data_IF_500705242158
#
_entry.id   IF_500705242158
#
_cell.length_a   1.000
_cell.length_b   1.000
_cell.length_c   1.000
_cell.angle_alpha   90.00
_cell.angle_beta   90.00
_cell.angle_gamma   90.00
#
_symmetry.space_group_name_H-M   'P 1'
#
loop_
_entity.id
_entity.type
_entity.pdbx_description
1 polymer ?
#
# COMPACT_ATOMS: atom_id res chain seq x y z
N UNK A 1 -6.20 14.88 -3.96
CA UNK A 1 -5.11 15.44 -4.35
C UNK A 1 -4.61 15.22 -5.29
N UNK A 2 -5.75 14.62 -5.84
CA UNK A 2 -6.25 13.57 -7.36
C UNK A 2 -6.50 14.59 -8.10
N UNK A 3 -5.74 15.04 -9.43
CA UNK A 3 -5.95 15.95 -10.35
C UNK A 3 -5.44 17.30 -10.06
N UNK A 4 -5.21 18.00 -8.98
CA UNK A 4 -4.74 19.48 -8.51
C UNK A 4 -3.09 19.41 -9.40
N UNK A 5 -3.04 20.55 -10.17
CA UNK A 5 -2.30 21.16 -11.02
C UNK A 5 -1.54 22.41 -10.36
N UNK A 6 -2.21 22.44 -8.84
CA UNK A 6 -1.50 23.65 -8.32
C UNK A 6 -1.53 23.30 -6.57
N UNK A 7 -0.57 23.01 -5.54
CA UNK A 7 -1.13 22.92 -4.38
C UNK A 7 -0.72 24.48 -3.62
N UNK A 8 -1.46 25.05 -2.49
CA UNK A 8 -0.77 26.04 -1.11
C UNK A 8 -1.49 25.22 -0.07
N UNK A 9 -0.62 25.35 0.61
CA UNK A 9 -0.67 25.70 2.43
C UNK A 9 -1.30 27.00 2.55
N UNK A 10 -1.90 27.15 3.60
CA UNK A 10 -2.29 28.12 4.26
C UNK A 10 -2.11 27.95 5.52
N UNK A 11 -1.85 28.04 6.74
CA UNK A 11 -0.85 27.93 7.96
C UNK A 11 -2.08 28.51 8.86
N UNK A 12 -2.46 28.49 9.90
CA UNK A 12 -3.34 29.12 10.73
C UNK A 12 -3.31 30.48 11.24
N UNK A 13 -1.72 30.73 10.91
CA UNK A 13 -1.39 32.22 11.37
C UNK A 13 -1.51 33.06 9.89
N UNK A 14 -2.18 32.84 8.52
CA UNK A 14 -2.81 33.22 7.99
C UNK A 14 -1.49 33.26 6.60
N UNK A 15 -0.67 33.12 6.93
CA UNK A 15 0.90 32.83 5.74
C UNK A 15 -0.03 31.54 4.80
N UNK A 16 0.42 31.95 3.49
CA UNK A 16 0.32 31.25 2.34
C UNK A 16 1.31 30.81 1.78
N UNK A 17 1.79 29.21 1.50
CA UNK A 17 2.85 28.63 0.86
C UNK A 17 2.28 27.94 -0.74
N UNK A 18 3.36 27.78 -1.46
CA UNK A 18 3.40 27.38 -2.13
C UNK A 18 3.40 25.85 -2.42
N UNK A 19 2.97 24.76 -2.29
CA UNK A 19 3.37 23.34 -1.84
C UNK A 19 3.73 22.84 -2.91
N UNK A 20 4.89 21.74 -2.85
CA UNK A 20 5.30 20.56 -3.47
C UNK A 20 5.12 19.07 -2.99
N UNK A 21 4.32 18.40 -4.40
CA UNK A 21 4.13 16.91 -3.99
C UNK A 21 5.44 16.45 -3.75
N UNK A 22 6.31 15.87 -2.57
CA UNK A 22 7.23 14.79 -2.47
C UNK A 22 6.94 13.36 -3.15
N UNK A 23 5.84 13.03 -2.81
CA UNK A 23 5.20 11.61 -2.63
C UNK A 23 3.73 11.32 -2.47
N UNK A 24 3.31 10.32 -2.38
CA UNK A 24 2.24 9.53 -2.20
C UNK A 24 2.13 7.87 -1.89
N UNK A 25 1.19 7.90 -1.60
CA UNK A 25 1.26 6.29 -1.13
C UNK A 25 -0.32 6.26 -1.18
N UNK A 26 -1.09 5.33 -2.25
CA UNK A 26 -2.05 5.53 -2.50
C UNK A 26 -2.43 4.07 -1.85
N UNK A 27 -1.79 3.44 -0.98
CA UNK A 27 -2.04 1.69 -0.52
C UNK A 27 -2.54 2.02 1.53
N UNK A 28 -1.87 3.15 1.35
CA UNK A 28 -2.90 4.08 2.97
C UNK A 28 -3.48 5.47 2.67
N UNK A 29 -3.51 5.78 1.60
CA UNK A 29 -4.46 7.56 1.70
C UNK A 29 -3.24 8.19 2.44
N UNK A 30 -1.78 8.00 2.28
CA UNK A 30 -0.57 9.36 2.72
C UNK A 30 -0.12 9.78 1.73
N UNK A 31 0.01 11.10 1.51
CA UNK A 31 1.19 12.18 0.92
C UNK A 31 1.78 13.16 1.81
N UNK A 32 3.33 13.04 1.29
CA UNK A 32 3.82 14.23 1.95
C UNK A 32 4.01 15.20 0.84
N UNK A 33 4.24 16.25 1.15
CA UNK A 33 4.49 17.79 0.51
C UNK A 33 5.25 18.35 1.47
N UNK A 34 5.88 19.46 0.42
CA UNK A 34 7.13 20.31 1.18
C UNK A 34 6.40 22.16 1.21
N UNK A 35 6.55 22.75 1.70
CA UNK A 35 6.64 23.95 1.44
C UNK A 35 8.09 24.90 1.93
N UNK A 36 8.24 25.67 1.09
CA UNK A 36 9.85 26.21 1.48
C UNK A 36 9.47 27.59 2.37
N UNK A 37 9.29 26.71 3.86
CA UNK A 37 9.01 28.00 4.85
C UNK A 37 10.10 27.30 6.13
N UNK A 38 10.66 28.46 7.30
CA UNK A 38 11.11 28.15 8.10
C UNK A 38 10.28 28.56 9.56
N UNK A 39 11.00 28.11 10.48
CA UNK A 39 10.40 28.14 11.98
C UNK A 39 8.73 27.92 12.47
N UNK A 40 8.30 26.53 11.48
CA UNK A 40 7.00 26.27 10.92
C UNK A 40 6.83 25.49 12.73
N UNK A 41 5.82 25.82 13.24
CA UNK A 41 5.43 25.02 14.68
C UNK A 41 5.03 23.08 14.30
N UNK A 42 5.64 22.34 14.73
CA UNK A 42 5.59 21.01 14.73
C UNK A 42 5.07 20.60 15.57
N UNK A 43 4.48 19.14 15.02
CA UNK A 43 3.56 18.03 16.14
C UNK A 43 4.79 17.21 16.65
N UNK A 44 5.20 16.49 17.90
CA UNK A 44 5.92 15.65 18.44
C UNK A 44 5.03 14.38 17.79
N UNK A 45 5.70 13.27 17.09
CA UNK A 45 5.42 11.92 17.13
C UNK A 45 4.97 11.42 18.40
N UNK A 46 4.03 11.32 18.45
CA UNK A 46 3.16 9.67 19.39
C UNK A 46 4.05 8.45 19.42
N UNK A 47 3.03 7.58 19.81
CA UNK A 47 3.09 6.07 19.50
C UNK A 47 1.53 5.86 19.48
N UNK A 48 1.28 4.89 17.83
CA UNK A 48 -0.09 4.46 18.05
C UNK A 48 -0.56 3.62 18.35
N UNK A 49 1.30 2.37 18.69
CA UNK A 49 1.03 1.33 19.04
C UNK A 49 0.37 0.72 20.52
N UNK A 50 0.64 2.00 20.98
CA UNK A 50 0.36 2.27 22.33
C UNK A 50 -0.97 2.94 23.19
N UNK A 51 -1.50 3.48 22.25
CA UNK A 51 -2.61 3.75 21.91
C UNK A 51 -3.87 2.39 23.14
N UNK A 52 -4.53 3.23 24.02
CA UNK A 52 -5.58 2.02 24.43
C UNK A 52 -6.95 2.69 24.14
N UNK A 53 -7.81 1.21 23.85
CA UNK A 53 -9.22 1.49 23.75
C UNK A 53 -9.82 2.66 25.07
N UNK A 54 -10.41 3.54 24.45
CA UNK A 54 -10.96 4.19 25.70
C UNK A 54 -10.47 5.66 26.05
N UNK A 55 -8.82 5.88 25.35
CA UNK A 55 -7.70 6.83 25.62
C UNK A 55 -8.64 8.29 24.62
N UNK A 56 -8.02 9.56 25.56
CA UNK A 56 -8.81 10.43 24.80
C UNK A 56 -7.96 10.65 23.88
N UNK A 57 -8.78 11.29 22.49
CA UNK A 57 -7.69 11.58 21.77
C UNK A 57 -8.76 13.26 21.04
N UNK A 58 -7.87 13.96 20.40
CA UNK A 58 -8.46 15.15 19.76
C UNK A 58 -8.06 15.11 18.36
N UNK A 59 -8.93 15.19 16.96
CA UNK A 59 -9.13 15.29 15.83
C UNK A 59 -8.51 17.01 15.66
N UNK A 60 -8.25 17.55 14.75
CA UNK A 60 -7.74 18.34 14.33
C UNK A 60 -7.47 18.66 12.82
N UNK A 61 -8.46 20.01 12.07
CA UNK A 61 -8.38 19.97 11.12
C UNK A 61 -9.00 21.04 10.94
N UNK A 62 -9.29 21.71 9.15
CA UNK A 62 -9.80 22.42 9.02
C UNK A 62 -11.34 22.79 8.52
N UNK A 63 -12.31 22.50 8.32
CA UNK A 63 -13.31 22.13 8.25
C UNK A 63 -14.26 23.53 7.51
N UNK A 64 -14.66 22.94 6.35
CA UNK A 64 -16.13 24.22 5.70
C UNK A 64 -14.89 25.58 5.55
N UNK A 65 -13.82 25.08 5.08
CA UNK A 65 -12.90 26.71 5.07
C UNK A 65 -12.89 27.63 6.29
N UNK A 66 -13.44 26.76 7.45
CA UNK A 66 -13.33 28.09 8.97
C UNK A 66 -12.08 27.14 9.06
N UNK A 67 -11.00 28.15 10.48
CA UNK A 67 -9.85 28.38 10.79
C UNK A 67 -9.70 27.16 11.68
N UNK A 68 -8.93 26.37 11.62
CA UNK A 68 -8.51 24.99 12.48
C UNK A 68 -9.98 24.75 13.45
N UNK A 69 -10.11 23.89 13.78
CA UNK A 69 -11.22 23.34 14.90
C UNK A 69 -10.73 21.78 15.04
N UNK A 70 -10.97 21.98 16.29
CA UNK A 70 -10.93 20.85 17.33
C UNK A 70 -11.69 19.82 17.93
N UNK A 71 -11.69 18.49 17.67
CA UNK A 71 -12.74 17.82 18.40
C UNK A 71 -12.28 16.60 19.32
N UNK A 72 -13.23 16.50 20.46
CA UNK A 72 -12.37 15.41 21.29
C UNK A 72 -13.30 14.47 21.14
N UNK A 73 -12.96 13.30 21.33
CA UNK A 73 -13.11 11.61 21.53
C UNK A 73 -12.39 11.00 22.26
N UNK A 74 -12.45 9.14 22.07
CA UNK A 74 -11.76 8.16 22.36
C UNK A 74 -11.00 7.35 21.11
N UNK A 75 -10.36 6.74 21.86
CA UNK A 75 -9.98 5.39 21.16
C UNK A 75 -10.92 4.67 20.96
N UNK A 76 -12.16 4.46 20.05
CA UNK A 76 -13.05 3.25 20.10
C UNK A 76 -13.00 2.34 19.80
N UNK A 77 -11.74 1.85 18.64
CA UNK A 77 -11.47 0.40 18.31
C UNK A 77 -9.92 0.85 17.56
N UNK A 78 -9.15 -0.34 17.32
CA UNK A 78 -8.03 -0.36 16.78
C UNK A 78 -8.11 -1.46 15.81
N UNK A 79 -7.49 -1.16 14.77
CA UNK A 79 -6.76 -2.20 13.74
C UNK A 79 -8.37 -2.40 12.92
N UNK A 80 -8.77 -1.52 12.34
CA UNK A 80 -10.64 -1.77 11.47
C UNK A 80 -9.69 -1.50 9.99
N UNK A 81 -10.34 -2.26 9.22
CA UNK A 81 -10.02 -2.83 7.78
C UNK A 81 -11.77 -2.07 7.39
N UNK A 82 -11.70 -1.38 6.65
CA UNK A 82 -13.27 -0.35 5.84
C UNK A 82 -13.03 -1.25 4.43
N UNK A 83 -12.42 -1.89 4.05
CA UNK A 83 -12.48 -1.92 1.99
C UNK A 83 -13.00 -0.66 1.38
N UNK A 84 -12.04 0.51 1.87
CA UNK A 84 -12.20 2.02 1.33
C UNK A 84 -11.07 2.15 0.31
N UNK A 85 -10.27 1.42 0.65
CA UNK A 85 -9.13 1.78 -0.12
C UNK A 85 -8.76 0.81 -1.50
N UNK A 86 -9.16 1.31 -2.88
CA UNK A 86 -9.06 0.50 -3.69
C UNK A 86 -8.06 -0.08 -4.33
N UNK A 87 -6.99 -0.92 -4.26
CA UNK A 87 -5.67 -1.26 -4.04
C UNK A 87 -5.41 -2.34 -3.54
N UNK A 88 -5.09 -3.63 -4.24
CA UNK A 88 -4.47 -4.91 -3.80
C UNK A 88 -4.00 -5.05 -2.56
N UNK A 89 -2.90 -4.32 -2.26
CA UNK A 89 -1.74 -4.41 -1.37
C UNK A 89 -2.63 -3.13 -0.22
N UNK A 90 -3.38 -2.63 -0.43
CA UNK A 90 -3.79 -1.48 0.69
C UNK A 90 -3.27 -2.28 1.99
N UNK A 91 -3.16 -0.87 3.41
CA UNK A 91 -2.79 -1.40 4.31
C UNK A 91 -3.89 -0.65 5.14
N UNK A 92 -5.11 -0.97 5.26
CA UNK A 92 -5.90 -0.46 5.53
C UNK A 92 -5.97 -0.98 7.51
N UNK A 93 -5.49 -0.43 8.38
CA UNK A 93 -5.12 -0.77 9.57
C UNK A 93 -5.78 0.49 10.64
N UNK A 94 -6.46 1.61 9.90
CA UNK A 94 -7.19 2.55 11.35
C UNK A 94 -7.51 2.42 12.74
N UNK A 95 -7.00 3.80 13.31
CA UNK A 95 -7.79 4.01 14.86
C UNK A 95 -8.99 4.46 14.28
N UNK A 96 -9.88 3.93 15.06
CA UNK A 96 -11.70 4.27 15.09
C UNK A 96 -11.72 5.25 16.19
N UNK A 97 -11.98 6.34 16.41
CA UNK A 97 -12.21 7.29 17.02
C UNK A 97 -14.08 8.04 16.78
N UNK A 98 -14.61 8.34 17.96
CA UNK A 98 -15.81 8.86 18.12
C UNK A 98 -15.58 10.63 17.97
N UNK A 99 -14.38 10.86 18.20
CA UNK A 99 -13.93 12.34 17.81
C UNK A 99 -14.51 12.79 16.48
N UNK A 100 -15.46 14.04 16.32
CA UNK A 100 -15.99 14.65 14.94
C UNK A 100 -15.08 14.93 13.95
N UNK A 101 -15.40 14.00 12.70
CA UNK A 101 -14.38 14.04 11.68
C UNK A 101 -15.40 14.11 10.49
N UNK A 102 -15.42 15.49 10.04
CA UNK A 102 -16.32 15.92 8.57
C UNK A 102 -15.35 16.15 7.31
N UNK A 103 -15.74 16.29 6.36
CA UNK A 103 -14.86 16.84 4.87
C UNK A 103 -14.16 18.15 5.27
N UNK A 104 -12.91 18.17 4.83
CA UNK A 104 -11.91 19.20 5.67
C UNK A 104 -11.10 18.59 6.80
N UNK A 105 -11.31 17.90 7.72
CA UNK A 105 -10.37 17.49 8.99
C UNK A 105 -9.38 16.04 8.06
N UNK A 106 -10.23 15.90 6.71
CA UNK A 106 -8.86 14.77 6.50
C UNK A 106 -7.53 15.07 6.06
N UNK A 107 -6.36 14.87 6.58
CA UNK A 107 -5.37 14.82 6.22
C UNK A 107 -4.84 15.74 7.81
N UNK A 108 -5.74 15.96 8.58
CA UNK A 108 -5.54 16.99 9.79
C UNK A 108 -4.85 15.44 10.71
N UNK A 109 -4.20 16.23 11.94
CA UNK A 109 -3.66 15.17 12.97
C UNK A 109 -4.72 14.62 13.97
N UNK A 110 -4.58 13.31 14.17
CA UNK A 110 -5.32 13.08 15.39
C UNK A 110 -4.09 13.04 16.71
N UNK A 111 -4.41 13.58 17.78
CA UNK A 111 -2.94 13.82 18.51
C UNK A 111 -3.87 12.83 20.03
N UNK A 112 -2.99 12.73 20.82
CA UNK A 112 -3.28 12.15 21.96
C UNK A 112 -3.35 13.20 23.19
N UNK A 113 -3.71 13.02 24.49
CA UNK A 113 -3.96 14.19 25.71
C UNK A 113 -2.56 14.55 26.08
N UNK A 114 -1.36 14.54 25.62
CA UNK A 114 -0.27 14.79 25.43
C UNK A 114 0.33 15.91 24.30
N UNK A 115 -0.73 16.12 23.67
CA UNK A 115 -0.66 16.90 22.12
C UNK A 115 0.62 16.20 21.23
N UNK A 116 0.51 14.56 21.32
CA UNK A 116 1.11 14.17 20.52
C UNK A 116 0.53 13.45 19.37
N UNK A 117 1.29 13.45 17.99
CA UNK A 117 0.77 13.05 17.10
C UNK A 117 0.85 11.57 17.02
N UNK A 118 -0.94 10.89 16.90
CA UNK A 118 -1.35 9.48 17.30
C UNK A 118 -1.09 9.25 15.80
N UNK A 119 -1.92 10.05 14.75
CA UNK A 119 -2.10 9.53 13.54
C UNK A 119 -2.86 10.19 12.63
N UNK A 120 -3.10 10.47 11.24
CA UNK A 120 -3.40 11.49 10.34
C UNK A 120 -5.10 10.87 10.05
N UNK A 121 -5.90 11.45 10.65
CA UNK A 121 -7.31 11.49 10.17
C UNK A 121 -7.83 10.86 8.38
N UNK A 122 -8.45 10.54 8.30
CA UNK A 122 -8.59 9.88 7.00
C UNK A 122 -9.92 10.18 6.44
N UNK A 123 -10.92 9.04 6.81
CA UNK A 123 -12.02 8.53 6.50
C UNK A 123 -13.08 8.58 7.66
N UNK A 124 -14.33 8.83 7.31
CA UNK A 124 -15.78 8.64 7.44
C UNK A 124 -16.71 7.13 7.33
N UNK A 125 -17.13 6.72 8.16
CA UNK A 125 -18.15 6.07 8.07
C UNK A 125 -18.93 6.55 7.88
N UNK A 126 -20.08 6.99 6.95
CA UNK A 126 -20.96 7.32 6.79
C UNK A 126 -22.48 6.90 5.71
N UNK A 127 -23.30 6.89 5.71
CA UNK A 127 -24.66 6.90 4.49
C UNK A 127 -24.86 8.33 3.97
N UNK A 128 -24.30 9.45 5.24
CA UNK A 128 -24.84 10.39 4.33
C UNK A 128 -23.71 11.66 4.04
N UNK A 129 -22.67 10.84 4.25
CA UNK A 129 -21.14 12.02 3.77
C UNK A 129 -21.12 12.91 5.48
N UNK A 130 -22.05 12.69 6.25
CA UNK A 130 -21.97 13.01 7.25
C UNK A 130 -21.20 12.54 8.62
N UNK A 131 -20.37 13.23 9.89
CA UNK A 131 -20.54 12.28 10.91
C UNK A 131 -21.67 11.80 11.67
N UNK A 132 -21.43 10.50 11.94
CA UNK A 132 -22.31 9.54 12.32
C UNK A 132 -21.58 8.91 13.71
N UNK A 133 -20.68 8.84 14.08
CA UNK A 133 -20.16 8.57 15.41
C UNK A 133 -19.09 7.62 14.72
N UNK A 134 -18.18 7.49 13.85
CA UNK A 134 -17.66 6.40 12.98
C UNK A 134 -16.14 7.57 12.41
N UNK A 135 -15.21 7.85 13.13
CA UNK A 135 -14.34 8.35 12.25
C UNK A 135 -12.71 7.43 12.47
N UNK A 136 -12.04 7.76 11.24
CA UNK A 136 -10.80 7.37 10.99
C UNK A 136 -9.68 8.07 10.84
N UNK A 137 -8.40 7.52 11.48
CA UNK A 137 -7.32 8.04 11.06
C UNK A 137 -6.35 6.78 10.52
N UNK A 138 -5.06 7.27 9.82
CA UNK A 138 -4.07 6.56 9.85
C UNK A 138 -3.24 6.43 11.04
N UNK A 139 -2.58 5.07 11.26
CA UNK A 139 -1.83 5.24 12.33
C UNK A 139 -0.82 5.92 12.47
N UNK A 140 0.09 6.72 13.12
CA UNK A 140 0.95 7.03 13.27
C UNK A 140 2.15 6.69 12.63
N UNK A 141 2.72 4.91 13.34
CA UNK A 141 3.49 4.57 12.62
C UNK A 141 3.47 3.82 11.15
N UNK A 142 2.38 3.83 10.42
CA UNK A 142 2.50 3.49 9.02
C UNK A 142 2.74 5.11 8.74
N UNK A 143 2.42 6.19 8.92
CA UNK A 143 2.36 7.53 8.56
C UNK A 143 4.11 7.79 8.40
N UNK A 144 4.48 7.75 9.78
CA UNK A 144 6.52 7.60 10.36
C UNK A 144 7.13 6.51 9.20
N UNK A 145 6.68 5.50 8.70
CA UNK A 145 7.25 4.50 8.22
C UNK A 145 7.01 4.98 6.51
N UNK A 146 5.67 5.50 6.09
CA UNK A 146 5.41 5.91 4.95
C UNK A 146 6.62 7.35 4.47
N UNK A 147 5.96 8.60 5.70
CA UNK A 147 6.60 9.90 5.02
C UNK A 147 8.57 9.51 5.06
N UNK A 148 9.34 8.91 6.30
CA UNK A 148 10.61 8.23 5.63
C UNK A 148 10.72 7.75 5.23
N UNK A 149 9.90 6.75 4.28
CA UNK A 149 10.27 5.86 2.78
C UNK A 149 10.45 7.27 1.57
N UNK A 150 9.38 8.49 1.38
CA UNK A 150 9.08 8.95 0.48
C UNK A 150 9.92 10.19 0.66
N UNK A 151 10.80 10.34 1.57
CA UNK A 151 11.32 11.55 2.22
C UNK A 151 12.95 11.13 1.53
N UNK A 152 13.60 9.05 2.06
CA UNK A 152 15.02 9.11 2.00
C UNK A 152 14.93 7.93 0.32
N UNK A 153 13.83 7.81 -0.01
CA UNK A 153 14.25 6.61 -1.55
C UNK A 153 13.06 7.32 -2.30
N UNK A 154 12.69 8.66 -2.07
CA UNK A 154 11.08 9.07 -2.94
C UNK A 154 9.74 7.97 -3.38
N UNK A 155 9.86 6.95 -3.16
CA UNK A 155 8.84 5.63 -2.82
C UNK A 155 8.79 5.17 -1.55
N UNK A 156 7.37 4.57 -1.55
CA UNK A 156 7.30 3.76 -0.17
C UNK A 156 7.57 2.51 -0.65
N UNK A 157 8.45 1.94 0.66
CA UNK A 157 9.01 -0.16 0.51
C UNK A 157 8.21 -0.42 0.72
N UNK A 158 7.83 -1.43 -0.26
CA UNK A 158 6.45 -2.25 0.30
C UNK A 158 7.10 -3.67 0.84
N UNK A 159 7.23 -4.24 2.15
CA UNK A 159 7.48 -5.57 2.22
C UNK A 159 6.22 -6.18 2.28
N UNK A 160 6.85 -7.42 1.71
CA UNK A 160 5.46 -8.61 1.48
C UNK A 160 6.07 -9.90 1.87
N UNK A 161 5.17 -11.21 2.64
CA UNK A 161 5.39 -11.95 2.99
C UNK A 161 4.99 -13.02 2.19
N UNK A 162 4.71 -12.52 1.43
CA UNK A 162 4.24 -13.71 0.14
C UNK A 162 3.51 -15.48 0.67
N UNK A 163 2.62 -14.72 1.53
CA UNK A 163 1.84 -15.58 1.39
C UNK A 163 0.01 -15.24 0.92
N UNK A 164 -0.96 -15.99 0.79
CA UNK A 164 -2.17 -16.06 0.63
C UNK A 164 -2.73 -16.74 1.71
N UNK A 165 -3.75 -15.98 2.89
CA UNK A 165 -4.08 -16.52 4.03
C UNK A 165 -5.72 -16.34 3.93
N UNK A 166 -6.47 -16.67 4.95
CA UNK A 166 -7.24 -16.40 5.79
C UNK A 166 -7.41 -16.24 7.05
N UNK A 167 -8.29 -15.45 8.07
CA UNK A 167 -8.35 -15.22 9.28
C UNK A 167 -9.11 -16.42 9.88
N UNK A 168 -8.54 -17.11 11.00
CA UNK A 168 -9.37 -18.06 11.43
C UNK A 168 -10.21 -17.70 12.43
N UNK A 169 -11.46 -17.78 12.16
CA UNK A 169 -12.80 -17.16 12.73
C UNK A 169 -13.95 -18.36 13.24
N UNK A 170 -14.87 -18.07 13.39
CA UNK A 170 -15.99 -19.19 13.72
C UNK A 170 -16.44 -19.93 12.01
N UNK A 171 -16.66 -18.91 11.39
CA UNK A 171 -16.66 -18.93 10.16
C UNK A 171 -15.83 -20.17 9.37
N UNK A 172 -14.78 -19.44 9.28
CA UNK A 172 -13.90 -20.36 8.71
C UNK A 172 -13.85 -22.33 9.46
N UNK A 173 -13.80 -22.19 10.79
CA UNK A 173 -13.81 -23.17 11.43
C UNK A 173 -15.20 -23.79 10.80
N UNK A 174 -16.55 -23.56 10.88
CA UNK A 174 -17.43 -24.03 10.57
C UNK A 174 -17.45 -24.41 9.09
N UNK A 175 -16.66 -24.20 8.35
CA UNK A 175 -16.44 -24.39 6.72
C UNK A 175 -14.70 -25.63 6.77
N UNK A 176 -14.24 -25.26 7.28
CA UNK A 176 -12.59 -25.90 7.12
C UNK A 176 -12.59 -25.96 8.30
N UNK A 177 -12.84 -26.48 9.29
CA UNK A 177 -12.37 -26.99 10.39
C UNK A 177 -12.09 -28.37 10.34
N UNK A 178 -13.28 -29.32 10.25
CA UNK A 178 -12.75 -30.74 10.46
C UNK A 178 -11.64 -31.02 8.91
N UNK A 179 -11.23 -30.22 7.81
CA UNK A 179 -10.28 -30.70 6.90
C UNK A 179 -9.11 -29.86 7.62
N UNK A 180 -9.18 -28.95 7.99
CA UNK A 180 -7.87 -28.32 8.31
C UNK A 180 -7.17 -29.13 10.12
N UNK A 181 -7.90 -29.55 10.63
CA UNK A 181 -8.22 -29.83 12.29
C UNK A 181 -7.91 -28.46 13.17
N UNK A 182 -8.76 -27.42 12.77
CA UNK A 182 -8.30 -26.25 13.49
C UNK A 182 -9.59 -26.01 13.95
N UNK A 183 -9.46 -25.86 15.71
CA UNK A 183 -10.75 -25.86 16.62
C UNK A 183 -10.51 -24.37 17.44
N UNK A 184 -9.71 -24.01 17.04
CA UNK A 184 -9.64 -22.56 18.15
C UNK A 184 -9.74 -21.41 16.93
N UNK A 185 -10.21 -20.12 17.15
CA UNK A 185 -10.69 -19.21 17.00
C UNK A 185 -9.06 -17.88 16.70
N UNK A 186 -8.49 -17.16 15.94
CA UNK A 186 -7.61 -16.57 16.18
C UNK A 186 -6.24 -16.92 15.25
N UNK A 187 -5.65 -16.23 14.73
CA UNK A 187 -3.99 -16.46 14.16
C UNK A 187 -4.87 -16.09 12.74
N UNK A 188 -3.84 -16.54 11.51
CA UNK A 188 -3.73 -16.75 10.06
C UNK A 188 -3.63 -18.37 9.41
N UNK A 189 -4.67 -18.97 8.51
CA UNK A 189 -4.45 -19.56 8.18
C UNK A 189 -3.43 -19.56 7.13
N UNK A 190 -2.22 -19.84 6.43
CA UNK A 190 -1.54 -19.98 5.14
C UNK A 190 -2.00 -20.47 4.30
N UNK A 191 -2.78 -20.48 3.49
CA UNK A 191 -3.84 -21.50 2.22
C UNK A 191 -3.07 -21.51 0.91
N UNK A 192 -1.64 -20.77 1.01
CA UNK A 192 -1.10 -20.92 -0.34
C UNK A 192 0.45 -19.58 -0.14
N UNK A 193 1.48 -20.21 -0.50
CA UNK A 193 2.88 -19.39 -0.18
C UNK A 193 3.54 -19.24 -1.91
N UNK A 194 3.91 -17.85 -1.91
CA UNK A 194 4.69 -17.31 -2.99
C UNK A 194 5.75 -18.00 -3.24
N UNK A 195 6.28 -18.76 -4.70
CA UNK A 195 7.27 -19.48 -4.73
C UNK A 195 8.17 -18.65 -4.40
N UNK A 196 9.23 -18.91 -4.72
CA UNK A 196 10.91 -17.14 -4.04
C UNK A 196 10.18 -16.01 -3.22
N UNK A 197 9.42 -16.25 -2.62
CA UNK A 197 8.65 -15.07 -1.63
C UNK A 197 8.94 -15.09 -0.49
N UNK A 198 9.31 -14.88 0.70
CA UNK A 198 9.75 -14.40 1.77
C UNK A 198 9.29 -15.61 2.58
N UNK A 199 8.14 -16.10 2.64
CA UNK A 199 7.54 -17.24 3.50
C UNK A 199 8.06 -18.74 3.01
N UNK A 200 7.96 -18.63 1.76
CA UNK A 200 8.68 -19.95 0.83
C UNK A 200 10.16 -20.05 1.38
N UNK A 201 11.12 -19.72 1.82
CA UNK A 201 12.58 -19.15 1.62
C UNK A 201 12.55 -19.53 3.52
N UNK A 202 11.74 -18.98 3.74
CA UNK A 202 11.48 -19.11 5.34
C UNK A 202 11.40 -20.64 5.98
N UNK A 203 10.30 -21.20 4.45
CA UNK A 203 10.28 -22.59 5.01
C UNK A 203 8.81 -22.75 5.13
N UNK A 204 8.03 -21.73 5.53
CA UNK A 204 6.41 -21.78 5.62
C UNK A 204 5.74 -22.29 4.74
N UNK A 205 4.65 -23.03 4.90
CA UNK A 205 3.94 -24.15 4.71
C UNK A 205 1.74 -23.92 4.36
N UNK A 206 1.84 -23.75 2.87
CA UNK A 206 0.22 -24.23 3.28
C UNK A 206 0.22 -25.23 4.16
N UNK A 207 -1.42 -24.63 5.24
CA UNK A 207 -1.82 -25.24 6.21
C UNK A 207 -0.89 -24.96 7.68
N UNK A 208 -0.19 -24.01 7.78
CA UNK A 208 0.67 -23.08 8.53
C UNK A 208 -0.11 -22.27 9.17
N UNK A 209 -0.34 -22.12 10.72
CA UNK A 209 -1.27 -20.77 11.43
C UNK A 209 0.06 -19.64 11.93
N UNK A 210 -0.12 -18.72 11.26
CA UNK A 210 0.66 -17.85 11.96
C UNK A 210 -0.33 -17.10 13.32
N UNK A 211 0.39 -16.98 14.16
CA UNK A 211 -0.36 -16.88 15.59
C UNK A 211 0.27 -15.21 16.24
N UNK A 212 1.82 -14.91 16.03
CA UNK A 212 2.42 -13.94 16.29
C UNK A 212 3.24 -13.67 15.70
N UNK A 213 3.24 -12.15 15.56
CA UNK A 213 4.53 -11.77 14.43
C UNK A 213 5.12 -10.35 15.37
N UNK A 214 6.47 -10.45 15.67
CA UNK A 214 7.50 -9.62 16.45
C UNK A 214 6.71 -9.96 17.56
N UNK A 215 5.98 -10.43 18.58
CA UNK A 215 5.82 -10.17 19.73
C UNK A 215 4.25 -10.29 19.56
N UNK A 216 3.68 -9.93 18.38
CA UNK A 216 2.38 -9.22 18.56
C UNK A 216 1.47 -10.40 18.12
N UNK A 217 0.22 -10.59 18.72
CA UNK A 217 -0.70 -11.80 18.37
C UNK A 217 -1.41 -11.59 17.66
N UNK A 218 -1.51 -12.37 17.16
CA UNK A 218 -2.56 -11.96 15.43
C UNK A 218 -4.23 -12.23 16.05
N UNK A 219 -4.73 -11.35 16.72
CA UNK A 219 -5.87 -11.24 16.82
C UNK A 219 -6.97 -10.96 15.50
N UNK A 220 -6.54 -10.42 14.64
CA UNK A 220 -7.17 -10.09 13.20
C UNK A 220 -6.60 -10.27 11.79
N UNK A 221 -7.10 -10.16 10.87
CA UNK A 221 -6.54 -10.26 9.68
C UNK A 221 -5.30 -8.96 9.37
N UNK A 222 -5.99 -7.77 9.80
CA UNK A 222 -5.90 -6.44 9.94
C UNK A 222 -3.90 -6.31 10.28
N UNK A 223 -4.28 -7.01 11.68
CA UNK A 223 -3.07 -7.05 12.34
C UNK A 223 -1.46 -7.55 11.66
N UNK A 224 -1.65 -8.56 10.73
CA UNK A 224 -0.61 -9.09 9.94
C UNK A 224 -0.36 -8.30 9.46
N UNK A 225 -1.32 -7.77 8.25
CA UNK A 225 -0.85 -6.53 7.23
C UNK A 225 -0.34 -5.54 7.81
N UNK A 226 -0.85 -5.21 9.11
CA UNK A 226 -0.42 -3.75 9.83
C UNK A 226 1.57 -3.95 10.51
N UNK A 227 1.06 -5.39 10.80
CA UNK A 227 3.09 -5.23 10.92
C UNK A 227 3.68 -5.63 10.09
N UNK A 228 3.46 -6.17 8.62
CA UNK A 228 4.27 -6.49 7.69
C UNK A 228 4.63 -4.71 6.93
N UNK A 229 3.50 -4.03 6.72
CA UNK A 229 3.28 -2.96 6.32
C UNK A 229 4.60 -1.78 7.48
N UNK A 230 4.39 -2.05 8.39
CA UNK A 230 5.72 -1.28 9.23
C UNK A 230 7.34 -1.56 8.87
N UNK A 231 7.49 -2.39 8.03
CA UNK A 231 8.87 -3.17 7.67
C UNK A 231 9.08 -2.69 6.42
N UNK A 232 10.37 -2.65 5.75
CA UNK A 232 10.82 -2.65 4.50
C UNK A 232 11.50 -3.88 3.81
N UNK A 233 11.36 -4.33 2.74
CA UNK A 233 12.41 -5.11 2.04
C UNK A 233 13.60 -5.39 2.95
N UNK A 234 14.25 -6.61 3.01
CA UNK A 234 15.38 -6.84 3.74
C UNK A 234 15.29 -7.04 4.94
N UNK A 235 14.62 -6.29 5.95
CA UNK A 235 13.88 -6.32 7.38
C UNK A 235 13.87 -7.74 8.10
N UNK A 236 14.04 -8.09 9.02
CA UNK A 236 13.98 -9.41 9.06
C UNK A 236 12.46 -9.39 10.76
N UNK A 237 11.69 -10.11 10.04
CA UNK A 237 10.39 -10.35 11.29
C UNK A 237 10.91 -11.90 11.73
N UNK A 238 10.44 -12.10 13.01
CA UNK A 238 9.78 -13.09 13.76
C UNK A 238 8.40 -13.60 13.84
N UNK A 239 8.41 -15.10 13.28
CA UNK A 239 7.11 -15.39 13.51
C UNK A 239 6.92 -16.54 14.37
N UNK A 240 5.40 -16.69 15.14
CA UNK A 240 5.09 -17.97 15.66
C UNK A 240 3.86 -18.49 15.00
N UNK A 241 4.29 -19.75 14.59
CA UNK A 241 3.75 -20.83 13.66
C UNK A 241 2.91 -21.73 14.68
N UNK A 242 1.91 -22.27 14.57
CA UNK A 242 1.47 -23.32 14.48
C UNK A 242 1.50 -24.61 13.33
N UNK A 243 1.99 -25.62 13.30
CA UNK A 243 2.14 -26.44 11.91
C UNK A 243 1.64 -28.01 12.50
N UNK A 244 0.47 -28.13 12.52
CA UNK A 244 -0.45 -29.21 13.39
C UNK A 244 -0.48 -28.67 14.73
N UNK A 245 -0.39 -30.08 15.71
CA UNK A 245 0.35 -29.09 17.15
C UNK A 245 1.51 -29.06 17.54
N UNK A 246 2.18 -28.92 16.54
CA UNK A 246 3.84 -28.22 16.68
C UNK A 246 3.88 -26.53 16.68
N UNK A 247 4.86 -25.74 18.02
CA UNK A 247 4.60 -24.06 17.61
C UNK A 247 6.32 -24.44 16.98
N UNK A 248 6.20 -23.73 15.80
CA UNK A 248 7.62 -23.29 15.73
C UNK A 248 7.61 -21.66 15.03
N UNK A 249 9.26 -21.74 15.69
CA UNK A 249 9.70 -20.18 14.79
C UNK A 249 10.61 -20.17 13.87
N UNK A 250 10.18 -18.98 13.63
CA UNK A 250 10.42 -18.69 11.71
C UNK A 250 11.32 -16.99 12.00
N UNK A 251 12.36 -17.02 11.50
CA UNK A 251 12.85 -15.97 11.25
C UNK A 251 12.65 -15.39 10.03
N UNK A 252 11.95 -14.51 8.83
CA UNK A 252 11.95 -14.40 7.90
C UNK A 252 12.55 -12.93 7.46
N UNK A 253 12.86 -13.17 6.32
CA UNK A 253 13.38 -11.76 5.51
C UNK A 253 12.39 -11.71 4.86
N UNK A 254 11.97 -10.06 5.03
CA UNK A 254 11.36 -9.48 3.88
C UNK A 254 11.59 -9.78 2.69
N UNK A 255 10.73 -9.30 1.90
CA UNK A 255 11.09 -8.90 0.14
C UNK A 255 10.41 -8.30 -0.57
N UNK A 256 10.26 -7.92 -1.43
CA UNK A 256 9.53 -6.79 -2.46
C UNK A 256 8.83 -7.48 -3.21
N UNK A 257 8.01 -6.83 -3.87
CA UNK A 257 7.18 -7.41 -5.40
C UNK A 257 7.21 -8.03 -6.16
N UNK A 258 8.83 -7.94 -6.28
CA UNK A 258 9.93 -8.62 -7.31
C UNK A 258 10.83 -10.18 -6.67
N UNK A 259 9.86 -10.33 -5.32
CA UNK A 259 10.52 -11.47 -4.16
C UNK A 259 12.31 -11.52 -4.14
N UNK A 260 12.25 -9.79 -3.77
CA UNK A 260 14.15 -9.62 -3.36
C UNK A 260 14.29 -8.73 -2.52
N UNK A 261 15.15 -8.98 -1.50
CA UNK A 261 15.45 -8.50 -0.17
C UNK A 261 16.05 -7.40 -0.80
N UNK A 262 15.73 -6.06 -1.23
CA UNK A 262 16.41 -5.11 -1.74
C UNK A 262 15.22 -3.77 -1.57
N UNK A 263 15.99 -2.64 -1.75
CA UNK A 263 15.20 -1.71 -1.27
C UNK A 263 15.06 -0.98 -2.63
N UNK A 264 14.15 -0.22 -3.11
CA UNK A 264 13.61 0.42 -4.55
C UNK A 264 14.15 1.62 -4.19
N UNK A 265 14.39 2.33 -5.13
CA UNK A 265 15.00 3.98 -5.43
C UNK A 265 13.42 4.29 -6.64
N UNK A 266 13.66 5.80 -6.37
CA UNK A 266 12.63 6.50 -7.46
C UNK A 266 13.05 5.78 -8.61
N UNK A 267 14.43 5.40 -9.19
CA UNK A 267 14.57 5.17 -10.31
C UNK A 267 14.11 3.64 -10.51
N UNK A 268 13.61 3.21 -9.53
CA UNK A 268 13.49 1.45 -9.77
C UNK A 268 11.60 2.00 -9.51
N UNK A 269 11.04 2.72 -9.97
CA UNK A 269 9.50 2.75 -10.03
C UNK A 269 9.43 1.74 -10.94
N UNK A 270 8.12 0.88 -10.63
CA UNK A 270 7.55 0.25 -11.46
C UNK A 270 6.91 0.57 -12.74
N UNK A 271 7.26 0.64 -14.14
CA UNK A 271 7.25 0.88 -15.31
C UNK A 271 5.88 0.32 -15.59
N UNK A 272 5.79 -1.31 -14.75
CA UNK A 272 4.76 -1.92 -15.08
C UNK A 272 3.50 -1.31 -13.99
N UNK A 273 3.62 -0.50 -13.00
CA UNK A 273 2.66 0.11 -12.55
C UNK A 273 1.79 1.52 -12.77
N UNK A 274 3.22 2.31 -13.19
CA UNK A 274 2.80 3.54 -14.38
C UNK A 274 2.60 2.97 -15.72
N UNK A 275 2.74 2.05 -16.48
CA UNK A 275 2.01 1.34 -17.35
C UNK A 275 0.69 1.15 -17.65
N UNK A 276 0.35 0.83 -16.24
CA UNK A 276 -1.26 0.16 -15.80
C UNK A 276 -1.10 -0.70 -16.45
N UNK A 277 -0.90 -2.05 -16.31
CA UNK A 277 -1.20 -3.43 -16.77
C UNK A 277 -0.59 -4.64 -16.10
N UNK A 278 -0.82 -5.91 -16.68
CA UNK A 278 -0.09 -7.06 -15.95
C UNK A 278 0.24 -7.57 -16.97
N UNK A 279 1.68 -7.85 -16.77
CA UNK A 279 2.65 -8.45 -18.76
C UNK A 279 2.95 -9.76 -18.32
N UNK A 280 3.37 -10.21 -19.32
CA UNK A 280 4.34 -11.50 -19.06
C UNK A 280 4.98 -11.54 -20.28
N UNK A 281 6.03 -12.53 -20.38
CA UNK A 281 7.20 -12.63 -21.43
C UNK A 281 6.60 -13.32 -22.20
N UNK A 282 7.02 -13.52 -23.32
CA UNK A 282 6.39 -13.98 -24.78
C UNK A 282 7.63 -15.21 -24.52
N UNK A 283 6.81 -15.73 -24.90
CA UNK A 283 7.74 -17.71 -25.23
C UNK A 283 8.60 -17.65 -26.56
N UNK A 284 9.56 -18.13 -26.89
CA UNK A 284 9.97 -18.22 -27.97
C UNK A 284 9.43 -19.03 -29.03
N UNK A 285 8.61 -19.38 -29.61
CA UNK A 285 7.37 -19.55 -30.44
C UNK A 285 7.04 -18.66 -30.49
N UNK A 286 6.01 -17.90 -30.10
CA UNK A 286 5.68 -16.85 -30.24
C UNK A 286 6.35 -15.38 -30.67
N UNK A 287 7.82 -15.53 -30.15
CA UNK A 287 8.56 -14.74 -30.58
C UNK A 287 9.03 -14.82 -32.06
N UNK A 288 9.17 -15.97 -32.38
CA UNK A 288 9.20 -16.29 -34.22
C UNK A 288 8.20 -16.45 -34.69
N UNK A 289 7.19 -16.43 -33.89
CA UNK A 289 6.06 -16.14 -35.22
C UNK A 289 5.71 -14.98 -35.21
N UNK A 290 6.06 -14.09 -34.64
CA UNK A 290 6.32 -12.28 -34.80
C UNK A 290 7.16 -11.91 -35.09
N UNK A 291 8.19 -13.02 -35.90
CA UNK A 291 9.35 -12.35 -36.23
C UNK A 291 10.19 -10.99 -35.48
N UNK A 292 10.13 -11.35 -34.22
CA UNK A 292 10.64 -10.05 -32.83
C UNK A 292 11.73 -11.16 -32.24
N UNK A 293 13.01 -10.44 -31.70
CA UNK A 293 14.18 -11.21 -30.49
C UNK A 293 13.28 -11.13 -29.62
N UNK A 294 12.10 -10.72 -28.96
CA UNK A 294 11.85 -10.54 -27.16
C UNK A 294 10.70 -9.74 -27.69
N UNK A 295 9.70 -9.90 -26.12
CA UNK A 295 8.78 -8.60 -26.21
C UNK A 295 8.19 -9.27 -24.84
N UNK A 296 7.17 -8.30 -24.58
CA UNK A 296 6.11 -8.31 -23.27
C UNK A 296 5.39 -7.93 -23.63
N UNK A 297 4.51 -9.17 -23.46
CA UNK A 297 2.57 -9.31 -23.82
C UNK A 297 1.90 -8.37 -22.67
N UNK A 298 0.76 -7.42 -22.96
CA UNK A 298 0.07 -7.40 -22.47
C UNK A 298 -1.22 -7.95 -21.76
N UNK A 299 -1.42 -8.47 -20.72
CA UNK A 299 -2.06 -9.45 -20.61
C UNK A 299 -3.42 -8.87 -20.11
N UNK A 300 -3.19 -7.84 -19.27
CA UNK A 300 -4.51 -6.56 -19.03
C UNK A 300 -4.48 -5.46 -18.96
N UNK A 301 -5.47 -4.70 -18.85
CA UNK A 301 -4.83 -3.13 -18.96
C UNK A 301 -5.86 -2.53 -17.82
N UNK A 302 -5.30 -1.88 -16.95
CA UNK A 302 -5.96 -1.50 -15.58
C UNK A 302 -6.65 0.02 -15.76
N UNK A 303 -7.74 0.76 -16.03
CA UNK A 303 -8.77 2.11 -16.30
C UNK A 303 -7.53 2.74 -15.29
N UNK A 304 -7.62 3.76 -16.19
CA UNK A 304 -6.40 5.21 -15.62
C UNK A 304 -5.07 4.96 -15.98
N UNK A 305 -4.38 3.77 -15.92
CA UNK A 305 -2.77 3.69 -16.59
C UNK A 305 -2.71 4.05 -17.79
N UNK A 306 -1.48 4.30 -18.18
CA UNK A 306 -1.11 4.85 -19.26
C UNK A 306 -1.00 4.08 -20.41
N UNK A 307 -0.94 2.76 -20.43
CA UNK A 307 -2.12 1.96 -21.94
C UNK A 307 -3.09 2.57 -21.85
N UNK A 308 -4.43 2.52 -21.13
CA UNK A 308 -5.51 2.81 -21.28
C UNK A 308 -5.63 4.04 -22.05
N UNK A 309 -4.89 5.27 -21.20
CA UNK A 309 -4.62 6.43 -22.00
C UNK A 309 -4.41 6.28 -23.39
N UNK A 310 -3.14 5.50 -23.66
CA UNK A 310 -2.97 5.11 -24.81
C UNK A 310 -4.13 4.35 -25.88
N UNK A 311 -4.86 3.84 -25.54
CA UNK A 311 -5.67 2.75 -26.00
C UNK A 311 -5.33 1.46 -26.83
N UNK A 312 -3.87 1.23 -25.63
CA UNK A 312 -3.51 0.13 -26.00
C UNK A 312 -4.28 -1.41 -25.35
N UNK A 313 -4.61 -2.45 -26.26
CA UNK A 313 -5.08 -3.14 -26.16
C UNK A 313 -4.65 -4.41 -25.20
N UNK A 314 -5.02 -5.32 -24.69
CA UNK A 314 -4.72 -6.62 -24.18
C UNK A 314 -3.98 -7.35 -25.55
N UNK A 315 -2.90 -8.61 -24.71
CA UNK A 315 -2.29 -8.70 -25.97
C UNK A 315 -1.53 -8.59 -27.18
N UNK A 316 -1.10 -7.21 -27.20
CA UNK A 316 -0.24 -6.52 -27.23
C UNK A 316 1.26 -6.59 -27.19
N UNK A 317 1.84 -7.28 -27.54
CA UNK A 317 3.14 -7.32 -27.41
C UNK A 317 4.18 -5.95 -27.21
N UNK A 318 5.07 -5.78 -26.52
CA UNK A 318 5.67 -4.46 -26.46
C UNK A 318 7.34 -4.62 -26.54
N UNK A 319 8.08 -4.11 -28.06
CA UNK A 319 9.10 -4.38 -27.95
C UNK A 319 10.08 -3.17 -27.79
N UNK A 320 9.77 -1.73 -27.69
CA UNK A 320 10.63 -0.99 -27.25
C UNK A 320 9.36 0.30 -26.36
N UNK A 321 10.32 1.20 -26.05
CA UNK A 321 9.76 1.65 -24.77
C UNK A 321 10.67 3.14 -25.30
N UNK A 322 10.32 4.37 -25.78
CA UNK A 322 11.25 5.22 -25.76
C UNK A 322 12.64 4.69 -26.87
N UNK A 323 12.36 4.43 -27.70
CA UNK A 323 13.06 3.76 -28.90
C UNK A 323 14.36 2.53 -27.92
N UNK A 324 13.98 2.04 -26.72
CA UNK A 324 14.80 1.30 -25.97
C UNK A 324 14.25 -0.19 -26.07
N UNK A 325 14.91 -1.03 -26.73
CA UNK A 325 14.44 -2.44 -27.19
C UNK A 325 14.01 -2.81 -25.40
N UNK A 326 12.78 -3.67 -25.06
CA UNK A 326 12.30 -4.07 -24.25
C UNK A 326 11.95 -5.68 -24.56
N UNK A 327 12.48 -6.85 -23.92
CA UNK A 327 12.91 -8.36 -24.31
C UNK A 327 11.92 -9.29 -23.53
N UNK A 328 11.63 -8.55 -22.30
CA UNK A 328 11.38 -9.22 -20.89
C UNK A 328 11.32 -8.15 -19.95
N UNK A 329 10.05 -8.73 -19.03
CA UNK A 329 9.11 -7.99 -17.87
C UNK A 329 10.56 -7.04 -16.90
N UNK A 330 11.38 -7.67 -16.56
CA UNK A 330 12.89 -7.52 -16.23
C UNK A 330 12.99 -6.06 -16.76
N UNK A 331 13.11 -5.97 -18.15
CA UNK A 331 13.62 -4.74 -19.01
C UNK A 331 12.80 -3.57 -18.83
N UNK A 332 11.27 -3.76 -18.63
CA UNK A 332 10.84 -2.91 -18.08
C UNK A 332 10.87 -2.49 -17.08
N UNK A 333 10.79 -3.12 -15.50
CA UNK A 333 11.13 -2.88 -14.55
C UNK A 333 12.56 -1.63 -14.92
N UNK A 334 13.27 -2.23 -15.53
CA UNK A 334 14.79 -0.95 -15.62
C UNK A 334 14.67 0.68 -16.28
N UNK A 335 13.36 -0.05 -16.47
CA UNK A 335 13.39 1.67 -17.46
C UNK A 335 13.31 2.56 -16.66
N UNK A 336 14.01 3.99 -16.21
CA UNK A 336 14.05 4.92 -15.57
C UNK A 336 13.41 6.29 -16.12
N UNK A 337 13.46 6.18 -17.76
CA UNK A 337 13.13 7.46 -18.12
C UNK A 337 10.97 7.59 -18.67
N UNK A 338 11.14 8.93 -18.22
CA UNK A 338 9.41 9.51 -18.60
C UNK A 338 8.99 8.34 -20.18
N UNK A 339 7.82 7.87 -20.06
CA UNK A 339 7.52 7.01 -20.95
C UNK A 339 6.77 8.00 -22.20
N UNK A 340 7.68 7.85 -23.51
CA UNK A 340 7.13 8.90 -24.75
C UNK A 340 6.58 8.32 -25.71
N UNK A 341 6.92 7.30 -26.36
CA UNK A 341 6.66 6.50 -27.31
C UNK A 341 6.31 4.59 -26.40
N UNK A 342 5.37 3.92 -26.79
CA UNK A 342 5.46 2.34 -26.72
C UNK A 342 5.32 2.25 -28.23
N UNK A 343 6.03 1.26 -28.34
CA UNK A 343 6.42 0.15 -29.80
C UNK A 343 5.94 -1.49 -29.90
N UNK A 344 5.42 -1.94 -30.79
CA UNK A 344 5.41 -3.30 -30.24
C UNK A 344 4.58 -3.75 -31.57
N UNK A 345 3.91 -4.89 -31.31
CA UNK A 345 2.97 -5.86 -32.22
C UNK A 345 1.84 -6.41 -31.61
N UNK A 346 0.69 -6.79 -32.39
CA UNK A 346 -0.27 -7.29 -31.90
C UNK A 346 -0.18 -8.71 -32.47
N UNK A 347 -0.98 -9.99 -31.97
CA UNK A 347 -0.62 -11.57 -31.90
C UNK A 347 -1.14 -11.84 -33.43
N UNK A 348 -1.59 -10.79 -34.13
CA UNK A 348 -1.92 -10.88 -35.79
C UNK A 348 -0.98 -10.51 -36.73
N UNK A 349 0.26 -9.91 -36.14
CA UNK A 349 1.24 -9.39 -36.95
C UNK A 349 1.74 -8.07 -37.04
N UNK A 350 0.09 -7.37 -36.70
CA UNK A 350 0.01 -5.96 -37.20
C UNK A 350 1.30 -5.10 -36.23
N UNK A 351 2.35 -4.15 -36.52
CA UNK A 351 2.76 -3.29 -36.07
C UNK A 351 1.66 -2.24 -35.55
N UNK A 352 2.20 -1.60 -34.17
CA UNK A 352 1.84 -0.16 -33.74
C UNK A 352 2.71 0.47 -33.09
N UNK A 353 2.77 1.91 -33.06
CA UNK A 353 3.63 2.41 -32.14
C UNK A 353 2.12 3.37 -31.49
N UNK A 354 2.65 4.17 -30.14
CA UNK A 354 1.76 4.61 -29.58
C UNK A 354 2.83 5.89 -28.88
N UNK A 355 2.44 6.95 -29.23
CA UNK A 355 2.66 8.26 -28.44
C UNK A 355 2.36 8.62 -27.39
N UNK A 356 2.69 8.50 -25.94
CA UNK A 356 2.16 8.77 -25.17
C UNK A 356 2.16 10.91 -24.82
N UNK A 357 0.90 11.13 -24.65
CA UNK A 357 0.89 12.29 -24.76
C UNK A 357 0.45 12.73 -23.19
N UNK A 358 1.43 13.46 -22.61
CA UNK A 358 1.77 13.71 -21.06
C UNK A 358 0.62 15.64 -20.98
N UNK A 359 -0.62 15.31 -20.60
CA UNK A 359 -0.94 16.65 -19.98
C UNK A 359 -0.02 16.88 -18.47
#
# INVERSE_FOLDING_TARGET
MYGATKLRVKLNDGRVFDAKVIGKDPTTDVALVKVEAEELPILKFGSSDDLRLGEWVLAIGSPFDLQSTITAGIVSAKARQLDVIPNEFRIESFIQTDAAVNPGNSGGALVNARGELVGINTVIKSSTGSYIGYSFAVPESIVRKVVNDLREYGIVQRALLGVSYRYIDQDFIDQFGKETDIKEVGGVYVAGVTEGGSASEAGLRKGDVITEIDGVKITSPTILTEQIGKHRPNDKVSLVVKRGDKVKHFDVVLRNKAGKAELLTKNDVDVVEVLGGRFADIDGKTAKKLDIKGGVQVQSVKSGGLLAKARVREGFVITHINDKAVRSVADLSRLTDKIQSIDGVYPNGKSASYVILQE
#
